data_IF_612338717499
#
_entry.id   IF_612338717499
#
_cell.length_a   1.000
_cell.length_b   1.000
_cell.length_c   1.000
_cell.angle_alpha   90.00
_cell.angle_beta   90.00
_cell.angle_gamma   90.00
#
_symmetry.space_group_name_H-M   'P 1'
#
loop_
_entity.id
_entity.type
_entity.pdbx_description
1 polymer ?
#
# COMPACT_ATOMS: atom_id res chain seq x y z
N UNK A 1 -57.88 24.28 40.78
CA UNK A 1 -57.45 24.11 39.71
C UNK A 1 -55.87 24.37 39.86
N UNK A 2 -55.32 22.58 39.93
CA UNK A 2 -53.62 22.91 39.88
C UNK A 2 -52.88 23.08 38.76
N UNK A 3 -52.06 23.95 38.73
CA UNK A 3 -50.69 24.50 37.62
C UNK A 3 -49.76 23.82 38.19
N UNK A 4 -50.07 22.46 36.82
CA UNK A 4 -48.22 21.93 36.75
C UNK A 4 -47.90 22.45 36.04
N UNK A 5 -46.24 22.62 36.33
CA UNK A 5 -45.54 23.32 35.81
C UNK A 5 -44.30 21.63 35.08
N UNK A 6 -44.50 21.83 33.95
CA UNK A 6 -43.95 21.18 33.19
C UNK A 6 -42.25 20.75 34.07
N UNK A 7 -41.77 19.71 33.84
CA UNK A 7 -40.61 19.38 33.98
C UNK A 7 -39.20 19.94 32.72
N UNK A 8 -39.80 19.86 31.83
CA UNK A 8 -39.35 20.40 30.80
C UNK A 8 -39.80 21.61 29.78
N UNK A 9 -38.37 22.14 29.47
CA UNK A 9 -38.91 23.60 28.49
C UNK A 9 -39.91 22.78 26.93
N UNK A 10 -41.54 23.25 27.29
CA UNK A 10 -42.65 23.26 26.01
C UNK A 10 -41.57 23.39 24.79
N UNK A 11 -40.50 22.77 23.87
CA UNK A 11 -40.09 22.66 22.59
C UNK A 11 -41.26 22.52 21.64
N UNK A 12 -41.35 23.67 20.77
CA UNK A 12 -42.62 23.51 19.82
C UNK A 12 -42.22 22.27 18.83
N UNK A 13 -41.62 22.12 18.71
CA UNK A 13 -40.92 21.20 17.88
C UNK A 13 -41.26 19.91 17.78
N UNK A 14 -42.23 19.17 17.37
CA UNK A 14 -42.29 17.78 17.58
C UNK A 14 -41.08 16.72 17.00
N UNK A 15 -40.49 16.92 16.60
CA UNK A 15 -38.89 16.14 15.86
C UNK A 15 -38.03 16.38 16.77
N UNK A 16 -38.10 17.54 18.01
CA UNK A 16 -36.79 17.41 18.57
C UNK A 16 -36.70 16.15 20.01
N UNK A 17 -38.47 15.76 19.91
CA UNK A 17 -38.22 14.89 20.70
C UNK A 17 -37.66 13.45 20.16
N UNK A 18 -38.05 13.27 18.77
CA UNK A 18 -37.80 12.02 18.12
C UNK A 18 -36.48 11.82 17.88
N UNK A 19 -35.82 12.56 17.22
CA UNK A 19 -34.43 12.97 17.09
C UNK A 19 -33.49 12.62 18.32
N UNK A 20 -33.98 12.99 19.64
CA UNK A 20 -33.19 12.59 21.11
C UNK A 20 -33.84 11.26 21.11
N UNK A 21 -35.12 10.79 21.12
CA UNK A 21 -35.05 9.41 21.08
C UNK A 21 -34.19 8.69 20.22
N UNK A 22 -34.05 8.75 18.90
CA UNK A 22 -33.48 8.07 17.91
C UNK A 22 -31.26 7.90 18.10
N UNK A 23 -31.35 9.81 18.40
CA UNK A 23 -29.87 9.45 19.37
C UNK A 23 -29.49 9.00 20.30
N UNK A 24 -30.50 8.88 21.15
CA UNK A 24 -30.20 7.57 22.49
C UNK A 24 -29.56 6.28 21.90
N UNK A 25 -28.21 5.85 22.07
CA UNK A 25 -27.80 4.69 21.97
C UNK A 25 -28.85 4.02 22.84
N UNK A 26 -29.80 3.47 22.40
CA UNK A 26 -31.12 1.85 22.54
C UNK A 26 -29.69 0.59 22.47
N UNK A 27 -30.51 -0.41 22.89
CA UNK A 27 -29.89 -1.58 22.45
C UNK A 27 -30.07 -2.08 21.15
N UNK A 28 -29.67 -0.98 20.12
CA UNK A 28 -29.59 -1.70 18.56
C UNK A 28 -28.57 -2.72 18.54
N UNK A 29 -29.13 -4.28 18.75
CA UNK A 29 -28.80 -4.82 18.21
C UNK A 29 -28.10 -4.76 16.66
N UNK A 30 -26.63 -4.18 16.87
CA UNK A 30 -26.16 -4.48 15.48
C UNK A 30 -25.73 -5.85 15.58
N UNK A 31 -26.17 -6.16 14.12
CA UNK A 31 -26.01 -7.55 14.18
C UNK A 31 -24.36 -8.11 14.49
N UNK A 32 -24.18 -8.83 15.08
CA UNK A 32 -22.59 -9.55 15.77
C UNK A 32 -22.25 -9.38 13.89
N UNK A 33 -20.97 -8.77 13.72
CA UNK A 33 -20.32 -8.94 12.04
C UNK A 33 -20.12 -10.38 12.45
N UNK A 34 -21.24 -11.95 11.69
CA UNK A 34 -20.96 -12.96 11.74
C UNK A 34 -20.27 -13.36 11.66
N UNK A 35 -19.07 -13.80 12.42
CA UNK A 35 -17.47 -14.30 12.47
C UNK A 35 -16.54 -13.34 11.60
N UNK A 36 -16.34 -12.31 11.61
CA UNK A 36 -15.55 -11.11 11.51
C UNK A 36 -14.73 -10.80 12.65
N UNK A 37 -13.67 -11.32 13.26
CA UNK A 37 -13.07 -10.65 14.56
C UNK A 37 -13.34 -9.00 14.46
N UNK A 38 -12.86 -8.03 15.23
CA UNK A 38 -12.79 -6.52 14.77
C UNK A 38 -11.63 -6.49 14.34
N UNK A 39 -10.48 -7.35 14.84
CA UNK A 39 -9.49 -6.68 14.69
C UNK A 39 -8.83 -7.31 13.31
N UNK A 40 -9.37 -7.84 12.84
CA UNK A 40 -9.29 -8.66 11.31
C UNK A 40 -8.42 -7.49 10.27
N UNK A 41 -9.09 -6.55 10.42
CA UNK A 41 -8.49 -5.71 9.00
C UNK A 41 -7.36 -4.87 9.56
N UNK A 42 -7.02 -4.76 11.22
CA UNK A 42 -6.25 -4.26 11.78
C UNK A 42 -5.00 -5.23 11.81
N UNK A 43 -5.05 -6.32 11.61
CA UNK A 43 -4.40 -7.28 11.45
C UNK A 43 -3.74 -7.04 9.60
N UNK A 44 -5.01 -6.78 9.19
CA UNK A 44 -4.38 -7.21 7.64
C UNK A 44 -3.10 -5.88 7.43
N UNK A 45 -4.32 -4.74 7.65
CA UNK A 45 -2.76 -3.46 7.72
C UNK A 45 -1.67 -4.02 8.48
N UNK A 46 -1.61 -4.19 9.20
CA UNK A 46 -0.57 -4.74 9.88
C UNK A 46 0.57 -5.47 9.03
N UNK A 47 0.17 -6.21 8.63
CA UNK A 47 1.02 -7.48 7.75
C UNK A 47 1.39 -6.72 6.75
N UNK A 48 -0.13 -5.85 5.84
CA UNK A 48 0.90 -5.31 4.74
C UNK A 48 1.92 -3.85 4.90
N UNK A 49 1.91 -3.40 5.94
CA UNK A 49 2.75 -2.64 6.68
C UNK A 49 4.11 -3.31 7.10
N UNK A 50 3.92 -4.27 7.67
CA UNK A 50 5.39 -5.39 7.86
C UNK A 50 5.98 -5.74 6.51
N UNK A 51 5.33 -5.90 5.42
CA UNK A 51 5.64 -6.48 4.16
C UNK A 51 6.61 -5.15 3.50
N UNK A 52 5.79 -4.04 3.75
CA UNK A 52 6.43 -2.68 2.82
C UNK A 52 7.61 -2.61 3.45
N UNK A 53 7.80 -3.18 5.01
CA UNK A 53 8.99 -2.51 5.62
C UNK A 53 10.11 -3.58 5.47
N UNK A 54 10.34 -4.67 5.30
CA UNK A 54 10.63 -5.79 5.16
C UNK A 54 11.35 -5.96 3.56
N UNK A 55 10.28 -5.90 2.46
CA UNK A 55 10.47 -5.69 1.21
C UNK A 55 11.68 -4.88 0.74
N UNK A 56 12.06 -3.57 1.17
CA UNK A 56 12.48 -2.78 0.77
C UNK A 56 13.92 -3.28 1.20
N UNK A 57 14.41 -4.48 2.09
CA UNK A 57 15.83 -5.13 2.43
C UNK A 57 16.41 -5.76 0.84
N UNK A 58 15.74 -6.65 0.05
CA UNK A 58 15.83 -7.14 -0.92
C UNK A 58 15.42 -7.11 -2.34
N UNK A 59 15.81 -5.10 -2.23
CA UNK A 59 15.79 -4.93 -3.64
C UNK A 59 17.52 -5.42 -4.15
N UNK A 60 17.57 -6.76 -4.99
CA UNK A 60 18.76 -7.53 -4.96
C UNK A 60 19.11 -5.97 -6.05
N UNK A 61 20.53 -6.02 -6.21
CA UNK A 61 21.27 -5.25 -7.14
C UNK A 61 20.59 -4.87 -8.19
N UNK A 62 19.77 -3.79 -8.42
CA UNK A 62 19.65 -3.09 -9.63
C UNK A 62 20.85 -2.98 -9.84
N UNK A 63 21.62 -3.81 -10.63
CA UNK A 63 23.01 -3.17 -11.21
C UNK A 63 22.87 -1.77 -11.50
N UNK A 64 23.96 -0.60 -11.77
CA UNK A 64 23.79 0.56 -12.30
C UNK A 64 23.37 0.66 -13.60
N UNK A 65 22.29 1.07 -14.29
CA UNK A 65 21.84 0.97 -15.37
C UNK A 65 22.96 1.46 -16.17
N UNK A 66 23.39 0.97 -17.43
CA UNK A 66 24.28 1.25 -17.92
C UNK A 66 24.34 2.43 -19.08
N UNK A 67 25.33 3.85 -18.93
CA UNK A 67 25.06 4.89 -19.34
C UNK A 67 24.82 4.80 -20.60
N UNK A 68 24.35 6.05 -21.35
CA UNK A 68 23.99 5.90 -22.81
C UNK A 68 25.87 5.65 -23.80
N UNK A 69 26.73 6.19 -22.78
CA UNK A 69 27.76 5.58 -23.34
C UNK A 69 28.23 4.25 -23.51
N UNK A 70 28.43 3.48 -22.05
CA UNK A 70 28.56 2.09 -21.92
C UNK A 70 27.29 1.45 -22.57
N UNK A 71 26.06 1.94 -23.11
CA UNK A 71 25.75 0.68 -23.99
C UNK A 71 26.21 0.70 -25.36
N UNK A 72 26.43 2.15 -26.02
CA UNK A 72 26.96 2.16 -27.20
C UNK A 72 28.41 1.61 -27.89
N UNK A 73 29.58 1.85 -26.65
CA UNK A 73 30.41 0.49 -26.15
C UNK A 73 29.85 -0.80 -26.37
N UNK A 74 29.15 -1.03 -25.71
CA UNK A 74 28.88 -2.73 -25.76
C UNK A 74 28.36 -2.79 -27.06
N UNK A 75 27.70 -2.18 -27.92
CA UNK A 75 26.94 -2.39 -28.86
C UNK A 75 28.34 -2.13 -30.34
N UNK A 76 29.17 -1.73 -29.68
CA UNK A 76 30.33 -1.29 -30.96
C UNK A 76 31.01 -2.77 -30.54
N UNK A 77 31.41 -3.09 -29.72
CA UNK A 77 32.35 -4.46 -29.20
C UNK A 77 31.39 -5.53 -29.77
N UNK A 78 30.07 -5.65 -29.64
CA UNK A 78 29.12 -6.76 -30.09
C UNK A 78 29.21 -6.73 -31.63
N UNK A 79 29.16 -5.61 -32.30
CA UNK A 79 29.59 -6.03 -33.89
C UNK A 79 31.11 -6.24 -34.72
N UNK A 80 32.16 -5.83 -33.39
CA UNK A 80 32.90 -6.51 -33.83
C UNK A 80 33.47 -7.55 -33.86
N UNK A 81 33.08 -8.63 -32.78
CA UNK A 81 32.73 -9.50 -32.70
C UNK A 81 31.68 -10.32 -32.71
N UNK A 82 31.36 -10.35 -34.37
CA UNK A 82 30.00 -11.03 -34.91
C UNK A 82 30.59 -12.38 -34.71
N UNK A 83 29.49 -13.12 -34.15
CA UNK A 83 29.26 -14.60 -33.49
C UNK A 83 30.19 -14.74 -32.49
N UNK A 84 30.89 -14.13 -31.78
CA UNK A 84 31.95 -14.02 -30.91
C UNK A 84 31.81 -13.12 -29.22
N UNK A 85 32.09 -13.58 -28.15
CA UNK A 85 31.81 -12.61 -27.20
C UNK A 85 32.44 -11.69 -26.92
N UNK A 86 32.43 -10.23 -26.90
CA UNK A 86 33.67 -9.36 -26.03
C UNK A 86 33.85 -9.43 -25.03
N UNK A 87 34.87 -9.50 -24.06
CA UNK A 87 35.56 -9.43 -22.95
C UNK A 87 36.51 -8.14 -23.27
N UNK A 88 36.40 -7.40 -22.16
CA UNK A 88 36.93 -6.14 -22.17
C UNK A 88 38.01 -6.26 -21.24
N UNK A 89 39.67 -7.02 -22.00
CA UNK A 89 40.65 -6.90 -21.29
C UNK A 89 41.91 -6.00 -21.20
N UNK A 90 42.61 -5.65 -20.38
CA UNK A 90 43.52 -4.54 -20.64
C UNK A 90 43.86 -3.47 -21.46
N UNK A 91 42.46 -3.05 -21.51
CA UNK A 91 42.19 -1.53 -22.59
C UNK A 91 41.67 -2.03 -23.79
N UNK A 92 41.18 -2.94 -24.19
CA UNK A 92 41.23 -3.56 -25.38
C UNK A 92 39.97 -4.70 -25.28
N UNK A 93 38.70 -4.63 -26.21
CA UNK A 93 37.73 -5.79 -26.68
C UNK A 93 38.40 -7.42 -26.95
N UNK A 94 38.82 -8.14 -26.83
CA UNK A 94 38.93 -9.57 -27.22
C UNK A 94 37.83 -10.26 -26.98
N UNK A 95 37.85 -10.74 -28.57
CA UNK A 95 36.88 -11.83 -28.93
C UNK A 95 36.68 -13.45 -28.49
N UNK A 96 36.11 -13.80 -27.66
CA UNK A 96 36.32 -14.95 -27.43
C UNK A 96 34.89 -16.01 -27.96
N UNK A 97 35.07 -17.32 -28.22
CA UNK A 97 34.12 -18.16 -28.75
C UNK A 97 33.46 -18.88 -27.50
N UNK A 98 32.51 -18.61 -27.07
CA UNK A 98 31.62 -19.31 -26.01
C UNK A 98 32.07 -21.16 -26.08
N UNK A 99 32.65 -21.50 -24.76
CA UNK A 99 32.82 -23.19 -25.10
C UNK A 99 32.05 -24.44 -25.21
#
# INVERSE_FOLDING_TARGET
MQRVTPSEPFNPDPDARYLRECSRPGPVHEPDADGVPGGWLLAVLAALLLLALTGCSHAEAQEPQPTAQEQRIARAAARACEGLTPVYEAGSFSCFKEK
#
